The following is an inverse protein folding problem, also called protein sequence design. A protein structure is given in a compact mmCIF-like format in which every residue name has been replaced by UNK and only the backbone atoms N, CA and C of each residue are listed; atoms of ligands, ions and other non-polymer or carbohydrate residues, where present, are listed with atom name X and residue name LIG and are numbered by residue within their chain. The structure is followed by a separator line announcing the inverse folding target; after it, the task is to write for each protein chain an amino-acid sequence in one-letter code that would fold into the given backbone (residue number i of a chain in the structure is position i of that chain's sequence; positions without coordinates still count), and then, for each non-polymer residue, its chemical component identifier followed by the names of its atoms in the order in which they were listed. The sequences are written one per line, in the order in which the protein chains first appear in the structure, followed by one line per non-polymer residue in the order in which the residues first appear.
data_IF_519783879519
#
_entry.id   IF_519783879519
#
_cell.length_a   1.000
_cell.length_b   1.000
_cell.length_c   1.000
_cell.angle_alpha   90.00
_cell.angle_beta   90.00
_cell.angle_gamma   90.00
#
_symmetry.space_group_name_H-M   'P 1'
#
loop_
_entity.id
_entity.type
_entity.pdbx_description
1 polymer ?
#
# COMPACT_ATOMS: atom_id res chain seq x y z
N UNK A 1 -15.67 -33.55 35.87
CA UNK A 1 -13.99 -33.04 35.22
C UNK A 1 -14.08 -32.73 33.55
N UNK A 2 -14.70 -31.58 33.10
CA UNK A 2 -14.45 -31.18 31.74
C UNK A 2 -12.95 -31.53 30.81
N UNK A 3 -12.96 -31.92 30.22
CA UNK A 3 -11.25 -31.83 29.17
C UNK A 3 -11.73 -30.25 28.81
N UNK A 4 -10.96 -29.33 29.03
CA UNK A 4 -10.61 -27.66 28.42
C UNK A 4 -10.22 -27.81 27.23
N UNK A 5 -10.68 -27.96 26.13
CA UNK A 5 -10.48 -27.62 25.00
C UNK A 5 -9.77 -26.41 24.35
N UNK A 6 -8.21 -26.76 24.92
CA UNK A 6 -7.40 -25.88 23.88
C UNK A 6 -7.74 -25.88 22.54
N UNK A 7 -8.42 -25.05 22.09
CA UNK A 7 -8.31 -24.26 20.35
C UNK A 7 -7.00 -24.22 19.83
N UNK A 8 -6.40 -25.02 19.59
CA UNK A 8 -5.10 -24.58 19.15
C UNK A 8 -4.83 -23.51 18.14
N UNK A 9 -3.93 -22.45 18.76
CA UNK A 9 -4.60 -21.25 18.01
C UNK A 9 -3.16 -21.73 16.73
N UNK A 10 -4.16 -21.00 15.50
CA UNK A 10 -3.83 -21.23 14.42
C UNK A 10 -1.80 -20.54 14.41
N UNK A 11 -0.65 -21.32 13.50
CA UNK A 11 0.19 -20.68 13.27
C UNK A 11 -0.25 -19.14 12.71
N UNK A 12 0.91 -18.05 13.31
CA UNK A 12 0.56 -16.62 12.71
C UNK A 12 0.69 -16.70 11.08
N UNK A 13 1.65 -17.16 10.75
CA UNK A 13 2.48 -17.46 9.25
C UNK A 13 1.30 -18.24 8.56
N UNK A 14 0.66 -19.16 8.93
CA UNK A 14 -0.31 -20.10 7.95
C UNK A 14 -1.64 -18.88 8.12
N UNK A 15 -1.91 -18.20 9.44
CA UNK A 15 -3.23 -17.29 9.10
C UNK A 15 -3.14 -16.18 8.25
N UNK A 16 -1.57 -16.04 8.13
CA UNK A 16 -1.14 -14.84 7.26
C UNK A 16 -0.90 -15.63 5.78
N UNK A 17 -1.12 -16.34 5.50
CA UNK A 17 -0.98 -17.01 3.92
C UNK A 17 -2.46 -17.29 3.53
N UNK A 18 -3.26 -17.93 4.43
CA UNK A 18 -4.40 -17.93 3.88
C UNK A 18 -5.60 -16.87 4.33
N UNK A 19 -5.48 -15.87 5.14
CA UNK A 19 -6.16 -14.29 4.81
C UNK A 19 -5.69 -13.97 3.34
N UNK A 20 -4.08 -13.93 3.07
CA UNK A 20 -3.54 -13.32 1.21
C UNK A 20 -4.49 -13.91 0.52
N UNK A 21 -4.50 -15.39 0.44
CA UNK A 21 -5.46 -16.15 -0.51
C UNK A 21 -6.24 -15.96 -0.67
N UNK A 22 -7.09 -15.93 0.55
CA UNK A 22 -8.80 -15.39 0.54
C UNK A 22 -8.98 -13.94 -0.17
N UNK A 23 -8.30 -12.88 0.06
CA UNK A 23 -8.53 -11.65 0.03
C UNK A 23 -8.14 -11.13 -1.17
N UNK A 24 -6.64 -11.63 -1.87
CA UNK A 24 -6.41 -12.18 -3.77
C UNK A 24 -7.82 -12.53 -4.13
N UNK A 25 -8.63 -13.91 -3.79
CA UNK A 25 -9.22 -14.72 -4.71
C UNK A 25 -10.31 -13.18 -4.78
N UNK A 26 -11.13 -12.55 -3.55
CA UNK A 26 -11.98 -11.63 -3.81
C UNK A 26 -11.71 -10.53 -4.70
N UNK A 27 -10.61 -9.78 -4.71
CA UNK A 27 -9.79 -8.65 -5.33
C UNK A 27 -10.10 -9.47 -6.81
N UNK A 28 -9.84 -10.43 -7.35
CA UNK A 28 -9.48 -11.05 -8.39
C UNK A 28 -10.86 -11.51 -9.17
N UNK A 29 -12.15 -11.42 -8.30
CA UNK A 29 -13.30 -11.19 -8.76
C UNK A 29 -13.54 -9.89 -9.59
N UNK A 30 -12.87 -8.86 -9.08
CA UNK A 30 -12.98 -7.18 -9.31
C UNK A 30 -12.75 -7.14 -11.33
N UNK A 31 -13.24 -7.08 -11.66
CA UNK A 31 -12.46 -6.90 -13.38
C UNK A 31 -13.03 -6.19 -14.28
N UNK A 32 -12.38 -5.80 -15.44
CA UNK A 32 -12.94 -5.02 -16.75
C UNK A 32 -13.68 -3.56 -15.81
N UNK A 33 -14.51 -3.18 -16.49
CA UNK A 33 -15.04 -1.58 -15.82
C UNK A 33 -15.43 -1.62 -14.29
N UNK A 34 -16.15 -2.43 -14.09
CA UNK A 34 -15.86 -2.56 -12.30
C UNK A 34 -14.49 -2.14 -11.38
N UNK A 35 -13.44 -2.59 -11.59
CA UNK A 35 -11.76 -2.58 -11.43
C UNK A 35 -11.73 -1.09 -11.87
N UNK A 36 -11.89 -0.18 -13.03
CA UNK A 36 -11.58 1.08 -13.32
C UNK A 36 -12.46 1.67 -12.38
N UNK A 37 -13.93 1.34 -12.25
CA UNK A 37 -14.39 2.31 -11.72
C UNK A 37 -14.30 2.17 -10.20
N UNK A 38 -14.36 1.21 -9.79
CA UNK A 38 -13.59 1.19 -8.12
C UNK A 38 -12.33 1.99 -8.06
N UNK A 39 -11.45 1.71 -8.98
CA UNK A 39 -9.97 2.60 -8.78
C UNK A 39 -10.22 4.47 -8.87
N UNK A 40 -11.19 4.64 -9.93
CA UNK A 40 -11.07 5.89 -9.99
C UNK A 40 -12.21 6.47 -8.67
N UNK A 41 -13.64 5.91 -7.94
CA UNK A 41 -13.99 6.22 -6.94
C UNK A 41 -12.70 6.21 -5.52
N UNK A 42 -11.80 5.31 -5.39
CA UNK A 42 -10.53 5.43 -4.36
C UNK A 42 -9.97 6.77 -4.23
N UNK A 43 -9.59 6.73 -5.63
CA UNK A 43 -8.98 7.99 -6.21
C UNK A 43 -9.63 9.58 -5.21
N UNK A 44 -10.94 9.47 -5.82
CA UNK A 44 -11.72 10.64 -5.40
C UNK A 44 -12.04 10.30 -3.93
N UNK A 45 -11.80 9.43 -3.35
CA UNK A 45 -11.96 9.71 -1.70
C UNK A 45 -10.37 9.78 -1.21
N UNK A 46 -9.43 9.91 -1.49
CA UNK A 46 -8.27 9.85 -1.25
C UNK A 46 -8.24 11.51 -0.61
N UNK A 47 -8.54 12.40 -1.36
CA UNK A 47 -8.43 14.25 -0.55
C UNK A 47 -8.94 14.08 0.88
N UNK A 48 -9.36 13.21 1.92
CA UNK A 48 -9.96 12.70 2.90
C UNK A 48 -9.16 12.80 3.68
N UNK A 49 -7.97 11.60 3.33
CA UNK A 49 -6.46 11.72 3.90
C UNK A 49 -5.58 12.48 3.70
N UNK A 50 -5.42 12.77 2.25
CA UNK A 50 -4.52 13.15 1.69
C UNK A 50 -5.00 14.82 1.07
N UNK A 51 -5.24 15.37 2.61
CA UNK A 51 -5.08 16.90 1.91
C UNK A 51 -3.42 17.69 2.29
N UNK A 52 -4.09 19.25 1.53
CA UNK A 52 -2.70 19.71 2.04
C UNK A 52 -1.44 19.28 1.51
N UNK A 53 -1.25 18.88 0.22
CA UNK A 53 -0.43 17.85 -0.79
C UNK A 53 0.94 18.54 -1.85
N UNK A 54 0.26 19.90 -1.94
CA UNK A 54 1.18 21.19 -2.36
C UNK A 54 2.55 21.07 -1.91
N UNK A 55 2.99 20.94 -3.11
CA UNK A 55 4.89 20.84 -2.82
C UNK A 55 5.16 19.42 -1.96
N UNK A 56 4.22 18.82 -1.69
CA UNK A 56 4.80 17.74 -0.83
C UNK A 56 5.31 16.23 -1.79
N UNK A 57 6.29 15.18 -1.19
CA UNK A 57 6.55 14.18 -1.65
C UNK A 57 5.85 12.98 -1.42
N UNK A 58 4.40 12.37 -2.37
CA UNK A 58 3.76 11.44 -1.81
C UNK A 58 4.33 10.44 -3.07
N UNK A 59 4.35 9.41 -2.14
CA UNK A 59 5.07 8.12 -2.96
C UNK A 59 3.88 6.82 -3.63
N UNK A 60 3.61 6.69 -4.54
CA UNK A 60 2.52 5.59 -5.21
C UNK A 60 3.35 4.22 -5.37
N UNK A 61 2.67 3.51 -5.97
CA UNK A 61 3.18 2.07 -6.12
C UNK A 61 2.86 1.94 -7.99
N UNK A 62 3.62 1.20 -8.22
CA UNK A 62 3.24 0.63 -9.78
C UNK A 62 2.40 -0.71 -9.62
N UNK A 63 1.08 -0.45 -9.77
CA UNK A 63 0.06 -1.32 -9.77
C UNK A 63 0.56 -2.89 -10.44
N UNK A 64 0.66 -4.08 -9.66
CA UNK A 64 1.01 -5.43 -10.22
C UNK A 64 -0.58 -6.51 -10.47
N UNK A 65 -0.52 -6.84 -11.47
CA UNK A 65 -1.56 -7.52 -11.54
C UNK A 65 -3.13 -7.03 -11.88
N UNK A 66 -3.87 -7.53 -11.02
CA UNK A 66 -5.46 -6.73 -10.48
C UNK A 66 -5.14 -6.28 -9.26
N UNK A 67 -4.31 -4.94 -8.89
CA UNK A 67 -3.67 -4.43 -7.92
C UNK A 67 -4.46 -3.38 -7.69
N UNK A 68 -5.28 -1.94 -7.26
CA UNK A 68 -6.27 -1.20 -7.62
C UNK A 68 -5.13 -0.12 -8.53
N UNK A 69 -5.70 0.27 -9.08
CA UNK A 69 -4.92 1.10 -10.34
C UNK A 69 -4.86 2.66 -9.81
N UNK A 70 -3.70 2.30 -9.38
CA UNK A 70 -2.87 4.45 -8.97
C UNK A 70 -3.22 5.22 -10.21
N UNK A 71 -3.16 5.08 -11.58
CA UNK A 71 -3.46 6.64 -12.24
C UNK A 71 -4.12 7.55 -11.99
N UNK A 72 -5.78 6.95 -11.36
CA UNK A 72 -6.64 8.21 -11.49
C UNK A 72 -6.02 9.25 -10.14
N UNK A 73 -5.47 8.25 -9.00
CA UNK A 73 -4.55 9.00 -8.03
C UNK A 73 -3.55 10.11 -8.64
N UNK A 74 -2.48 9.81 -9.14
CA UNK A 74 -1.63 10.00 -9.39
C UNK A 74 -2.05 11.45 -10.25
N UNK A 75 -3.31 11.05 -11.00
CA UNK A 75 -3.48 12.42 -11.80
C UNK A 75 -4.09 13.65 -11.01
N UNK A 76 -4.75 13.26 -10.07
CA UNK A 76 -5.28 13.88 -8.83
C UNK A 76 -4.14 14.43 -8.27
N UNK A 77 -3.48 13.84 -7.35
CA UNK A 77 -1.95 14.09 -6.96
C UNK A 77 -1.52 15.26 -7.72
N UNK A 78 -1.23 15.14 -8.54
CA UNK A 78 -0.50 16.26 -10.36
C UNK A 78 -1.33 17.58 -10.07
N UNK A 79 -2.42 17.34 -10.28
CA UNK A 79 -3.41 18.48 -10.23
C UNK A 79 -3.59 19.26 -9.30
N UNK A 80 -3.19 18.89 -7.72
CA UNK A 80 -3.48 19.23 -6.36
C UNK A 80 -1.78 19.90 -6.30
N UNK A 81 -1.10 20.05 -7.17
CA UNK A 81 0.51 20.14 -7.10
C UNK A 81 1.41 19.18 -6.16
N UNK A 82 0.84 18.03 -6.12
CA UNK A 82 1.80 17.61 -4.89
C UNK A 82 2.81 16.53 -6.19
N UNK A 83 4.54 16.30 -5.20
CA UNK A 83 5.23 15.53 -6.34
C UNK A 83 5.31 14.02 -6.39
N UNK A 84 5.13 13.30 -7.09
CA UNK A 84 4.79 12.10 -7.11
C UNK A 84 6.12 11.46 -7.43
N UNK A 85 6.07 10.34 -6.34
CA UNK A 85 7.80 9.39 -6.73
C UNK A 85 6.84 7.99 -6.67
N UNK A 86 8.23 6.73 -7.12
CA UNK A 86 7.91 5.66 -7.38
C UNK A 86 8.44 4.67 -6.91
N UNK A 87 8.25 3.63 -5.90
CA UNK A 87 9.68 2.82 -5.53
C UNK A 87 10.24 2.25 -6.49
N UNK A 88 11.78 2.00 -5.94
CA UNK A 88 12.76 1.24 -6.67
C UNK A 88 13.16 0.29 -5.76
N UNK A 89 12.97 -0.73 -5.78
CA UNK A 89 13.66 -2.47 -4.95
C UNK A 89 15.37 -2.11 -5.16
N UNK A 90 16.03 -1.94 -4.15
CA UNK A 90 17.16 -1.77 -4.60
C UNK A 90 18.01 -3.09 -3.91
N UNK A 91 17.51 -3.95 -3.03
CA UNK A 91 17.97 -5.64 -2.42
C UNK A 91 17.00 -6.19 -2.29
N UNK A 92 16.72 -7.36 -1.92
CA UNK A 92 15.90 -8.09 -1.02
C UNK A 92 14.88 -7.44 -0.08
N UNK A 93 16.44 -7.57 0.99
CA UNK A 93 16.08 -7.29 2.28
C UNK A 93 16.16 -6.08 2.75
N UNK A 94 16.28 -4.65 1.80
CA UNK A 94 16.92 -3.53 2.02
C UNK A 94 15.34 -2.06 1.94
N UNK A 95 15.22 -1.68 2.44
CA UNK A 95 14.12 -0.36 2.10
C UNK A 95 14.26 -0.08 0.87
N UNK A 96 13.07 0.56 0.40
CA UNK A 96 12.65 0.83 -0.91
C UNK A 96 13.29 2.33 -0.74
N UNK A 97 13.75 2.62 -2.40
CA UNK A 97 14.24 3.58 -2.18
C UNK A 97 13.05 4.12 -3.19
N UNK A 98 12.83 5.91 -2.96
CA UNK A 98 12.18 6.21 -4.06
C UNK A 98 12.53 6.97 -5.14
N UNK A 99 12.20 7.51 -6.41
CA UNK A 99 12.39 8.29 -7.46
C UNK A 99 10.98 9.23 -7.86
N UNK A 100 11.59 10.30 -8.10
CA UNK A 100 10.13 11.62 -8.88
C UNK A 100 9.62 10.75 -10.02
N UNK A 101 8.64 10.70 -10.42
CA UNK A 101 8.13 10.05 -11.42
C UNK A 101 6.85 11.53 -11.83
N UNK A 102 6.26 12.02 -13.44
CA UNK A 102 6.14 12.71 -13.81
C UNK A 102 5.13 12.60 -14.91
N UNK A 103 3.94 13.09 -15.86
CA UNK A 103 3.59 12.33 -16.50
C UNK A 103 4.34 12.48 -17.97
N UNK A 104 4.66 11.32 -18.65
CA UNK A 104 5.13 11.14 -19.63
C UNK A 104 6.39 10.73 -19.75
N UNK A 105 7.02 11.04 -18.43
CA UNK A 105 8.41 10.11 -17.79
C UNK A 105 8.88 8.55 -18.43
N UNK A 106 9.39 8.58 -18.75
CA UNK A 106 9.44 6.31 -19.42
C UNK A 106 10.08 5.73 -17.85
N UNK A 107 9.69 4.70 -17.97
CA UNK A 107 9.56 3.87 -16.99
C UNK A 107 10.23 2.94 -17.29
N UNK A 108 10.97 1.81 -16.57
CA UNK A 108 11.88 1.01 -17.05
C UNK A 108 11.27 -0.45 -16.26
N UNK A 109 10.77 -1.59 -17.07
CA UNK A 109 10.64 -2.53 -16.34
C UNK A 109 11.50 -3.44 -15.58
N UNK A 110 11.41 -3.60 -14.48
CA UNK A 110 12.52 -3.96 -13.36
C UNK A 110 12.56 -5.38 -12.81
N UNK A 111 12.97 -6.33 -12.11
CA UNK A 111 12.75 -7.22 -11.36
C UNK A 111 12.32 -8.04 -12.82
N UNK A 112 11.84 -9.19 -12.05
CA UNK A 112 11.01 -10.75 -12.06
C UNK A 112 9.64 -10.22 -12.62
N UNK A 113 9.14 -9.64 -11.93
CA UNK A 113 7.87 -8.97 -12.48
C UNK A 113 8.08 -7.94 -13.37
N UNK A 114 8.85 -7.57 -13.79
CA UNK A 114 8.60 -6.48 -15.01
C UNK A 114 7.93 -4.86 -14.58
N UNK A 115 8.13 -4.59 -12.84
CA UNK A 115 7.44 -3.93 -12.34
C UNK A 115 8.08 -2.67 -12.98
N UNK A 116 7.50 -1.45 -13.19
CA UNK A 116 7.54 -0.45 -14.26
C UNK A 116 8.18 0.50 -13.26
N UNK A 117 9.52 1.03 -13.38
CA UNK A 117 10.42 2.12 -12.37
C UNK A 117 10.79 2.71 -13.16
N UNK A 118 11.02 4.57 -12.11
CA UNK A 118 12.05 5.41 -12.90
C UNK A 118 12.89 4.78 -12.81
N UNK A 119 13.85 5.44 -14.57
CA UNK A 119 15.35 4.96 -14.21
C UNK A 119 16.35 5.85 -13.41
N UNK A 120 17.40 5.62 -13.17
CA UNK A 120 18.65 5.89 -12.50
C UNK A 120 19.13 7.31 -12.54
N UNK A 121 18.63 7.83 -13.69
CA UNK A 121 18.72 9.35 -13.94
C UNK A 121 17.35 10.08 -13.16
N UNK A 122 16.40 9.48 -13.16
CA UNK A 122 15.00 10.06 -12.06
C UNK A 122 16.00 10.65 -10.76
N UNK A 123 15.30 11.76 -10.11
CA UNK A 123 15.46 12.49 -8.87
C UNK A 123 15.10 11.71 -7.91
N UNK A 124 16.59 11.45 -6.99
CA UNK A 124 15.78 10.18 -5.58
C UNK A 124 15.47 11.63 -4.97
N UNK A 125 14.57 11.07 -3.78
CA UNK A 125 13.74 11.82 -3.44
C UNK A 125 13.08 11.09 -1.85
N UNK A 126 13.21 11.07 -0.55
CA UNK A 126 12.50 10.50 0.74
C UNK A 126 10.84 11.22 0.52
N UNK A 127 10.25 10.64 0.55
CA UNK A 127 8.47 10.82 0.59
C UNK A 127 7.74 11.30 1.73
N UNK A 128 6.88 12.06 1.97
CA UNK A 128 6.26 13.03 2.77
C UNK A 128 5.12 11.56 3.12
N UNK A 129 3.91 11.35 2.47
CA UNK A 129 2.93 10.16 2.52
C UNK A 129 3.50 8.90 1.46
N UNK A 130 3.35 7.83 1.73
CA UNK A 130 3.54 7.00 1.19
C UNK A 130 2.37 6.06 0.95
N UNK A 131 1.57 5.78 -0.23
CA UNK A 131 0.77 5.19 -0.71
C UNK A 131 0.83 3.50 -0.68
N UNK A 132 0.79 2.98 -0.22
CA UNK A 132 1.52 1.39 0.41
C UNK A 132 0.47 0.37 -0.28
N UNK A 133 0.64 -0.66 -1.25
CA UNK A 133 0.01 -1.82 -1.74
C UNK A 133 -0.26 -2.65 -0.33
N UNK A 134 -0.83 -3.46 -0.48
CA UNK A 134 -1.78 -4.35 0.29
C UNK A 134 -2.62 -5.86 -0.24
N UNK A 135 -2.61 -7.00 0.44
CA UNK A 135 -3.15 -8.14 -0.07
C UNK A 135 -4.59 -8.11 0.64
N UNK A 136 -4.20 -7.58 2.15
CA UNK A 136 -5.39 -8.07 3.33
C UNK A 136 -5.33 -6.80 4.10
N UNK A 137 -6.24 -6.38 4.48
CA UNK A 137 -5.94 -5.01 6.02
C UNK A 137 -6.80 -5.08 6.52
N UNK A 138 -6.56 -4.83 8.33
CA UNK A 138 -7.73 -4.62 8.83
C UNK A 138 -7.93 -3.20 9.33
N UNK A 139 -9.11 -2.77 10.26
CA UNK A 139 -9.32 -1.33 10.42
C UNK A 139 -8.25 -0.75 11.55
N UNK A 140 -7.56 -1.55 12.10
CA UNK A 140 -6.40 -1.11 13.38
C UNK A 140 -4.87 -0.67 12.52
N UNK A 141 -4.90 -0.72 11.21
CA UNK A 141 -4.04 -0.22 10.11
C UNK A 141 -3.22 -1.60 9.83
N UNK A 142 -3.35 -2.68 10.36
CA UNK A 142 -1.88 -3.80 9.98
C UNK A 142 -2.52 -4.39 8.51
N UNK A 143 -1.64 -4.78 8.09
CA UNK A 143 -1.40 -5.07 6.39
C UNK A 143 -1.19 -6.78 6.33
N UNK A 144 -1.50 -7.26 5.16
CA UNK A 144 -0.55 -8.09 4.82
C UNK A 144 -0.49 -8.02 3.20
N UNK A 145 1.10 -8.19 3.38
CA UNK A 145 1.88 -7.13 2.02
C UNK A 145 2.17 -9.11 1.12
N UNK A 146 3.05 -8.66 0.16
CA UNK A 146 3.24 -10.01 -1.02
C UNK A 146 4.80 -11.33 -0.15
N UNK A 147 4.77 -10.28 1.43
CA UNK A 147 5.94 -11.78 1.82
C UNK A 147 7.25 -10.53 1.50
N UNK A 148 7.74 -9.79 1.28
CA UNK A 148 9.26 -9.17 0.70
C UNK A 148 9.28 -8.32 2.10
N UNK A 149 8.80 -7.92 2.88
CA UNK A 149 8.54 -6.84 3.98
C UNK A 149 9.78 -5.62 3.11
N UNK A 150 9.13 -5.34 2.40
CA UNK A 150 9.78 -4.04 1.37
C UNK A 150 8.97 -2.82 2.40
N UNK A 151 7.98 -2.51 2.74
CA UNK A 151 7.25 -1.18 3.10
C UNK A 151 7.78 -1.16 4.87
N UNK A 152 7.53 -2.62 5.34
CA UNK A 152 7.92 -2.56 7.02
C UNK A 152 9.33 -1.80 7.32
N UNK A 153 10.37 -2.36 6.53
CA UNK A 153 11.66 -1.37 6.77
C UNK A 153 11.50 -0.57 6.32
N UNK A 154 10.58 0.14 5.44
CA UNK A 154 11.11 1.71 4.65
C UNK A 154 10.19 1.92 6.30
N UNK A 155 9.18 2.05 6.26
CA UNK A 155 8.33 2.93 7.44
C UNK A 155 9.06 2.98 8.57
N UNK A 156 9.97 1.93 8.72
CA UNK A 156 10.84 1.51 10.33
C UNK A 156 12.13 2.52 9.87
N UNK A 157 12.51 2.69 8.94
CA UNK A 157 13.78 3.35 8.67
C UNK A 157 13.17 4.93 8.44
N UNK A 158 12.44 5.61 7.71
CA UNK A 158 11.52 6.74 7.45
C UNK A 158 10.97 7.27 9.01
N UNK A 159 10.04 6.41 9.57
CA UNK A 159 9.94 6.59 11.29
C UNK A 159 10.45 7.54 12.18
N UNK A 160 12.20 6.35 11.84
CA UNK A 160 13.23 7.17 12.69
C UNK A 160 13.70 8.58 12.73
N UNK A 161 13.76 8.69 11.75
CA UNK A 161 14.28 10.05 10.64
C UNK A 161 13.37 11.39 10.38
N UNK A 162 11.75 11.00 10.21
CA UNK A 162 10.78 12.23 9.95
C UNK A 162 10.02 11.59 10.46
N UNK A 163 9.16 12.42 10.13
CA UNK A 163 7.21 12.17 10.45
C UNK A 163 7.12 11.95 8.97
N UNK A 164 6.51 10.82 8.59
CA UNK A 164 5.60 10.54 7.55
C UNK A 164 4.60 10.06 7.76
N UNK A 165 3.40 10.03 6.61
CA UNK A 165 2.29 9.55 6.88
C UNK A 165 2.45 7.84 5.88
N UNK A 166 1.64 7.20 6.08
CA UNK A 166 1.08 5.91 5.57
C UNK A 166 -0.08 5.69 5.37
N UNK A 167 -0.43 5.25 3.90
CA UNK A 167 -2.05 4.96 3.80
C UNK A 167 -1.90 3.63 2.78
N UNK A 168 -2.71 2.97 3.52
CA UNK A 168 -3.20 1.60 2.71
C UNK A 168 -3.72 1.92 1.59
N UNK A 169 -3.59 1.47 0.36
CA UNK A 169 -4.83 2.13 -0.98
C UNK A 169 -5.02 0.76 -1.57
N UNK A 170 -6.14 0.18 -1.52
CA UNK A 170 -6.82 -1.37 -1.61
C UNK A 170 -8.11 -1.44 -2.00
N UNK A 171 -8.87 -2.11 -2.40
CA UNK A 171 -10.43 -2.08 -2.21
C UNK A 171 -10.82 -2.73 -1.36
N UNK A 172 -12.20 -2.39 -0.95
CA UNK A 172 -13.08 -2.48 0.52
C UNK A 172 -12.73 -3.77 -0.14
N UNK A 173 -13.10 -4.71 -0.59
CA UNK A 173 -13.17 -6.26 -0.90
C UNK A 173 -11.90 -7.10 0.19
N UNK A 174 -10.74 -6.42 0.52
CA UNK A 174 -9.53 -7.06 0.97
C UNK A 174 -9.77 -6.42 2.51
N UNK A 175 -10.87 -6.17 3.33
CA UNK A 175 -10.91 -5.91 4.45
C UNK A 175 -10.95 -7.11 5.15
N UNK A 176 -9.90 -7.58 6.40
CA UNK A 176 -10.26 -9.20 7.37
C UNK A 176 -10.66 -8.38 8.67
N UNK A 177 -11.21 -9.21 9.23
CA UNK A 177 -11.72 -9.00 10.94
C UNK A 177 -10.49 -8.10 11.57
N UNK A 178 -9.28 -9.00 11.27
CA UNK A 178 -8.20 -9.08 12.22
C UNK A 178 -7.18 -9.56 11.24
N UNK A 179 -5.64 -8.49 11.00
CA UNK A 179 -4.31 -9.30 10.93
C UNK A 179 -3.82 -9.73 11.56
N UNK A 180 -3.14 -11.21 11.52
CA UNK A 180 -1.97 -11.17 12.64
C UNK A 180 -0.81 -10.53 12.58
N UNK A 181 -0.12 -9.78 13.46
CA UNK A 181 0.94 -8.94 13.32
C UNK A 181 2.09 -9.18 14.31
N UNK A 182 3.42 -9.14 13.96
CA UNK A 182 4.39 -9.41 14.34
C UNK A 182 5.02 -7.69 15.24
N UNK A 183 6.44 -7.64 16.00
CA UNK A 183 6.47 -6.46 16.66
C UNK A 183 6.88 -5.53 15.33
N UNK A 184 7.36 -6.34 14.25
CA UNK A 184 8.45 -5.13 12.88
C UNK A 184 7.41 -5.37 12.26
N UNK A 185 6.11 -5.33 12.35
CA UNK A 185 4.69 -5.01 11.20
C UNK A 185 4.29 -4.10 11.44
N UNK A 186 5.20 -2.70 10.74
CA UNK A 186 4.01 -1.31 10.76
C UNK A 186 3.06 -0.72 10.33
N UNK A 187 2.44 -0.74 11.32
CA UNK A 187 0.73 0.02 10.68
C UNK A 187 0.54 1.08 9.56
N UNK A 188 -0.21 1.30 8.81
CA UNK A 188 -0.45 2.36 8.26
C UNK A 188 -0.99 3.44 8.99
N UNK A 189 -1.20 4.67 8.88
CA UNK A 189 -1.67 5.66 9.52
C UNK A 189 -3.35 6.09 8.48
N UNK A 190 -3.91 5.13 8.39
CA UNK A 190 -5.19 4.96 7.74
C UNK A 190 -5.24 4.09 5.96
N UNK A 191 -6.52 4.32 5.72
CA UNK A 191 -6.70 3.55 4.58
C UNK A 191 -7.57 3.96 3.85
N UNK A 192 -7.37 3.99 2.21
CA UNK A 192 -7.78 4.56 1.60
C UNK A 192 -8.99 3.21 0.29
N UNK A 193 -10.24 3.49 0.37
CA UNK A 193 -10.83 2.46 -0.50
C UNK A 193 -12.33 3.31 -0.94
N UNK A 194 -12.28 2.25 -2.02
CA UNK A 194 -13.61 2.80 -2.83
C UNK A 194 -14.59 2.95 -2.31
N UNK A 195 -14.95 2.57 -1.04
CA UNK A 195 -16.16 2.63 -0.37
C UNK A 195 -16.02 3.26 1.21
N UNK A 196 -15.08 3.53 1.87
CA UNK A 196 -14.71 3.77 2.87
C UNK A 196 -13.16 4.93 2.76
N UNK A 197 -13.03 5.36 3.69
CA UNK A 197 -11.62 6.14 4.08
C UNK A 197 -11.83 6.69 5.93
N UNK A 198 -10.57 6.01 6.14
CA UNK A 198 -10.60 5.70 7.79
C UNK A 198 -9.52 5.94 7.97
N UNK A 199 -8.73 6.77 9.09
CA UNK A 199 -7.58 7.32 9.82
C UNK A 199 -7.60 5.84 10.71
N UNK A 200 -5.85 5.08 11.17
CA UNK A 200 -5.49 4.15 11.90
C UNK A 200 -5.52 4.09 13.26
N UNK A 201 -5.55 3.90 14.78
CA UNK A 201 -4.47 4.15 15.40
C UNK A 201 -4.92 5.54 16.30
N UNK A 202 -6.46 5.83 15.93
CA UNK A 202 -6.71 6.79 16.84
C UNK A 202 -7.27 6.20 18.47
N UNK A 203 -6.82 6.89 19.46
CA UNK A 203 -7.18 6.62 20.44
C UNK A 203 -6.63 7.68 21.20
#
# INVERSE_FOLDING_TARGET
MQPSSRIAQEDPRAAKMRLRAEALARRAGLAGADHAEASARAAQNAPRLLHYVDGRVVSLFAPFRDEIDTAPLAALLWSQGARVALPVVVGRDLPLLFRLWRPGDPLEPVGAYRIPTPPPSAPEVVPDDLIVPLAAFDRRGYRIGYGAGHYDRTLDRLRAVKRVRAFGYAFSCQEVAAVPHEPHDEPVDGMITEVDVFSCGGT
#
